data_IF_505084805183
#
_entry.id   IF_505084805183
#
_cell.length_a   1.000
_cell.length_b   1.000
_cell.length_c   1.000
_cell.angle_alpha   90.00
_cell.angle_beta   90.00
_cell.angle_gamma   90.00
#
_symmetry.space_group_name_H-M   'P 1'
#
loop_
_entity.id
_entity.type
_entity.pdbx_description
1 polymer ?
#
# COMPACT_ATOMS: atom_id res chain seq x y z
N UNK A 1 -18.87 7.72 41.87
CA UNK A 1 -18.82 7.08 40.75
C UNK A 1 -19.43 7.53 39.61
N UNK A 2 -19.00 8.56 39.23
CA UNK A 2 -19.50 9.98 38.28
C UNK A 2 -18.39 9.83 37.28
N UNK A 3 -16.87 9.64 37.59
CA UNK A 3 -15.73 10.53 37.14
C UNK A 3 -15.16 9.40 36.81
N UNK A 4 -15.59 8.49 36.14
CA UNK A 4 -14.40 6.98 35.52
C UNK A 4 -15.32 6.71 34.08
N UNK A 5 -16.48 7.54 33.76
CA UNK A 5 -17.35 7.51 32.90
C UNK A 5 -16.34 7.77 31.49
N UNK A 6 -16.01 9.05 31.30
CA UNK A 6 -15.40 9.59 30.44
C UNK A 6 -13.84 8.92 29.84
N UNK A 7 -13.21 8.69 31.15
CA UNK A 7 -11.74 7.56 30.25
C UNK A 7 -11.78 6.86 29.47
N UNK A 8 -12.94 5.80 29.92
CA UNK A 8 -13.64 4.75 29.59
C UNK A 8 -13.68 4.86 28.06
N UNK A 9 -14.53 6.16 27.82
CA UNK A 9 -15.03 6.21 26.60
C UNK A 9 -13.74 7.03 25.27
N UNK A 10 -13.17 7.55 25.99
CA UNK A 10 -11.80 8.33 25.19
C UNK A 10 -10.51 7.02 25.33
N UNK A 11 -10.70 6.06 25.94
CA UNK A 11 -9.75 4.77 25.19
C UNK A 11 -10.29 3.87 24.28
N UNK A 12 -11.73 3.80 24.42
CA UNK A 12 -12.34 3.20 23.19
C UNK A 12 -12.59 3.89 21.72
N UNK A 13 -12.65 5.10 21.82
CA UNK A 13 -12.06 5.56 20.58
C UNK A 13 -10.92 5.81 20.16
N UNK A 14 -10.05 5.71 20.70
CA UNK A 14 -8.72 5.78 20.62
C UNK A 14 -8.09 4.33 19.73
N UNK A 15 -8.97 3.54 20.12
CA UNK A 15 -8.96 2.21 19.51
C UNK A 15 -9.48 1.90 18.49
N UNK A 16 -10.69 2.43 18.35
CA UNK A 16 -11.26 2.54 16.67
C UNK A 16 -10.45 3.16 15.58
N UNK A 17 -9.54 4.61 16.15
CA UNK A 17 -9.31 5.29 14.79
C UNK A 17 -7.74 4.62 14.69
N UNK A 18 -7.07 3.84 15.73
CA UNK A 18 -6.13 2.79 15.30
C UNK A 18 -6.61 1.62 14.12
N UNK A 19 -7.36 1.47 14.77
CA UNK A 19 -7.99 0.01 13.66
C UNK A 19 -8.38 0.75 12.10
N UNK A 20 -9.18 1.77 12.36
CA UNK A 20 -9.16 2.30 11.07
C UNK A 20 -8.11 3.10 9.93
N UNK A 21 -7.49 3.35 10.85
CA UNK A 21 -6.07 3.83 10.28
C UNK A 21 -4.85 2.38 9.62
N UNK A 22 -4.87 1.32 10.66
CA UNK A 22 -4.41 0.60 9.95
C UNK A 22 -5.28 -0.45 8.57
N UNK A 23 -6.27 -0.51 8.56
CA UNK A 23 -7.45 -0.89 7.53
C UNK A 23 -7.06 -0.01 6.55
N UNK A 24 -7.45 1.39 6.28
CA UNK A 24 -7.10 2.34 5.66
C UNK A 24 -5.40 2.00 4.48
N UNK A 25 -4.58 1.95 5.99
CA UNK A 25 -3.58 1.56 5.02
C UNK A 25 -3.08 0.30 4.23
N UNK A 26 -4.02 -0.63 4.69
CA UNK A 26 -3.91 -2.08 4.40
C UNK A 26 -4.74 -2.10 2.37
N UNK A 27 -6.13 -1.40 2.79
CA UNK A 27 -7.22 -1.30 1.58
C UNK A 27 -5.85 -0.21 0.34
N UNK A 28 -4.86 0.65 1.10
CA UNK A 28 -4.16 1.42 -0.13
C UNK A 28 -3.54 0.80 -0.38
N UNK A 29 -3.02 -0.33 -0.18
CA UNK A 29 -1.53 -0.88 -0.22
C UNK A 29 -2.33 -2.31 -1.20
N UNK A 30 -3.20 -2.73 -1.14
CA UNK A 30 -4.13 -3.96 -2.00
C UNK A 30 -4.25 -3.11 -3.47
N UNK A 31 -4.49 -1.62 -3.34
CA UNK A 31 -5.18 -0.86 -4.25
C UNK A 31 -4.12 -0.52 -5.49
N UNK A 32 -2.82 -0.52 -4.85
CA UNK A 32 -1.73 -0.27 -5.21
C UNK A 32 -1.16 -1.55 -5.63
N UNK A 33 -0.98 -2.68 -5.62
CA UNK A 33 -0.67 -4.02 -5.93
C UNK A 33 -1.82 -4.21 -7.35
N UNK A 34 -2.92 -3.71 -7.22
CA UNK A 34 -3.85 -4.18 -8.35
C UNK A 34 -3.44 -3.37 -9.00
N UNK A 35 -3.25 -2.48 -9.12
CA UNK A 35 -2.42 -1.20 -10.45
C UNK A 35 -1.60 -1.58 -10.91
N UNK A 36 -0.46 -2.08 -10.27
CA UNK A 36 0.58 -2.79 -11.20
C UNK A 36 0.29 -3.96 -11.64
N UNK A 37 -0.43 -5.18 -11.06
CA UNK A 37 -0.80 -5.46 -12.14
C UNK A 37 -1.61 -5.65 -13.49
N UNK A 38 -2.49 -4.35 -13.36
CA UNK A 38 -2.66 -4.21 -14.30
C UNK A 38 -1.84 -3.42 -15.22
N UNK A 39 -1.08 -2.68 -15.02
CA UNK A 39 0.12 -1.91 -15.81
C UNK A 39 0.52 -3.21 -16.57
N UNK A 40 1.12 -4.28 -15.43
CA UNK A 40 2.01 -5.50 -16.27
C UNK A 40 1.83 -6.06 -17.17
N UNK A 41 -0.01 -6.72 -17.13
CA UNK A 41 -1.09 -6.83 -18.40
C UNK A 41 -0.92 -6.24 -19.42
N UNK A 42 -1.04 -4.67 -18.94
CA UNK A 42 -0.83 -3.81 -20.52
C UNK A 42 0.50 -4.36 -20.71
N UNK A 43 1.33 -4.06 -20.14
CA UNK A 43 3.01 -4.40 -20.50
C UNK A 43 3.26 -5.56 -21.81
N UNK A 44 2.44 -6.78 -21.04
CA UNK A 44 2.89 -8.20 -21.68
C UNK A 44 2.05 -8.21 -22.84
N UNK A 45 0.61 -7.66 -23.46
CA UNK A 45 0.28 -7.81 -23.81
C UNK A 45 0.40 -6.55 -25.17
N UNK A 46 1.22 -5.84 -25.02
CA UNK A 46 2.22 -5.04 -25.77
C UNK A 46 3.20 -5.21 -26.52
N UNK A 47 4.20 -6.54 -25.80
CA UNK A 47 5.34 -7.05 -25.76
C UNK A 47 4.92 -8.65 -26.74
N UNK A 48 4.01 -8.93 -27.02
CA UNK A 48 3.58 -10.62 -27.61
C UNK A 48 4.22 -10.26 -28.66
N UNK A 49 4.99 -9.38 -29.69
CA UNK A 49 5.31 -9.62 -30.92
C UNK A 49 6.52 -9.86 -31.23
N UNK A 50 7.33 -10.12 -30.32
CA UNK A 50 8.66 -10.73 -30.41
C UNK A 50 9.69 -11.12 -29.82
N UNK A 51 10.48 -12.52 -29.90
CA UNK A 51 11.30 -12.94 -29.30
C UNK A 51 12.45 -12.63 -28.79
N UNK A 52 13.20 -11.30 -28.81
CA UNK A 52 14.00 -10.79 -28.27
C UNK A 52 13.33 -10.13 -26.98
N UNK A 53 12.28 -10.10 -26.60
CA UNK A 53 11.46 -9.44 -25.14
C UNK A 53 11.23 -10.40 -24.08
N UNK A 54 11.39 -12.29 -24.02
CA UNK A 54 11.45 -13.14 -23.87
C UNK A 54 11.95 -13.04 -22.15
N UNK A 55 13.21 -12.46 -21.70
CA UNK A 55 13.59 -12.29 -20.73
C UNK A 55 12.68 -11.33 -19.79
N UNK A 56 12.41 -9.84 -20.50
CA UNK A 56 11.87 -8.88 -19.75
C UNK A 56 10.32 -9.24 -19.40
N UNK A 57 9.86 -10.06 -20.51
CA UNK A 57 8.35 -10.61 -20.22
C UNK A 57 8.16 -11.80 -18.73
N UNK A 58 9.57 -12.78 -18.73
CA UNK A 58 9.47 -13.37 -17.92
C UNK A 58 9.94 -12.55 -16.32
N UNK A 59 10.50 -11.25 -16.05
CA UNK A 59 10.55 -10.41 -15.12
C UNK A 59 9.30 -9.83 -14.97
N UNK A 60 8.58 -9.33 -15.89
CA UNK A 60 7.04 -9.03 -15.50
C UNK A 60 6.55 -9.89 -15.29
N UNK A 61 6.47 -11.33 -15.60
CA UNK A 61 5.58 -12.41 -14.99
C UNK A 61 6.07 -12.75 -13.15
N UNK A 62 7.11 -12.22 -13.44
CA UNK A 62 7.74 -12.78 -11.63
C UNK A 62 7.26 -11.34 -10.92
N UNK A 63 7.46 -10.30 -11.18
CA UNK A 63 6.48 -8.95 -10.58
C UNK A 63 5.21 -9.35 -10.05
N UNK A 64 4.76 -9.57 -11.59
CA UNK A 64 3.35 -9.67 -11.23
C UNK A 64 2.93 -11.17 -10.24
N UNK A 65 3.04 -12.24 -10.62
CA UNK A 65 3.36 -13.13 -9.03
C UNK A 65 3.76 -12.49 -7.67
N UNK A 66 4.75 -11.86 -7.90
CA UNK A 66 5.43 -11.77 -6.50
C UNK A 66 3.84 -10.39 -6.02
N UNK A 67 3.98 -9.60 -6.62
CA UNK A 67 2.47 -8.61 -6.63
C UNK A 67 1.17 -8.94 -6.25
N UNK A 68 0.71 -10.33 -6.76
CA UNK A 68 0.09 -11.59 -6.13
C UNK A 68 -0.12 -12.67 -4.98
N UNK A 69 1.21 -12.98 -5.34
CA UNK A 69 1.80 -13.65 -3.18
C UNK A 69 1.17 -12.63 -2.30
N UNK A 70 1.30 -10.95 -2.41
CA UNK A 70 1.63 -10.08 -1.68
C UNK A 70 0.10 -9.95 -1.55
N UNK A 71 -1.08 -9.89 -1.99
CA UNK A 71 -2.31 -9.33 -2.42
C UNK A 71 -2.93 -10.56 -1.76
N UNK A 72 -3.03 -12.07 -1.94
CA UNK A 72 -3.20 -13.13 -1.14
C UNK A 72 -2.99 -12.85 0.34
N UNK A 73 -1.72 -12.63 0.55
CA UNK A 73 -1.15 -13.10 1.86
C UNK A 73 -1.92 -11.38 2.71
N UNK A 74 -2.48 -10.41 1.85
CA UNK A 74 -3.43 -9.14 2.42
C UNK A 74 -4.47 -9.50 2.90
N UNK A 75 -5.52 -10.35 1.51
CA UNK A 75 -6.64 -10.54 2.17
C UNK A 75 -6.84 -11.74 2.82
N UNK A 76 -5.51 -12.30 3.18
CA UNK A 76 -5.91 -13.89 4.05
C UNK A 76 -5.60 -13.13 5.49
N UNK A 77 -4.81 -11.43 5.37
CA UNK A 77 -4.82 -11.05 6.96
C UNK A 77 -6.83 -10.22 7.48
N UNK A 78 -6.71 -9.49 6.47
CA UNK A 78 -8.91 -8.97 6.34
C UNK A 78 -9.52 -10.32 6.34
N UNK A 79 -9.47 -11.37 5.70
CA UNK A 79 -10.40 -12.61 6.10
C UNK A 79 -10.71 -13.10 7.70
N UNK A 80 -9.28 -12.94 8.17
CA UNK A 80 -8.78 -13.68 9.62
C UNK A 80 -9.01 -12.17 10.61
N UNK A 81 -9.03 -11.08 10.29
CA UNK A 81 -9.36 -10.05 11.18
C UNK A 81 -10.84 -10.14 11.65
N UNK A 82 -11.81 -10.39 9.84
CA UNK A 82 -13.12 -10.34 9.82
C UNK A 82 -14.05 -11.87 10.54
N UNK A 83 -13.33 -12.68 10.40
CA UNK A 83 -13.55 -14.18 11.28
C UNK A 83 -13.69 -14.00 12.97
N UNK A 84 -12.66 -13.48 13.26
CA UNK A 84 -12.29 -13.23 14.47
C UNK A 84 -13.21 -12.08 15.08
N UNK A 85 -13.67 -11.06 14.50
CA UNK A 85 -15.01 -9.96 14.83
C UNK A 85 -16.12 -10.62 14.74
N UNK A 86 -16.14 -11.20 13.55
CA UNK A 86 -17.74 -12.28 13.34
C UNK A 86 -17.88 -13.69 14.67
N UNK A 87 -16.46 -13.72 15.43
CA UNK A 87 -16.53 -14.74 16.52
C UNK A 87 -16.83 -13.93 17.73
N UNK A 88 -16.73 -13.04 17.98
CA UNK A 88 -16.55 -11.66 18.82
C UNK A 88 -18.06 -11.57 19.22
N UNK A 89 -18.63 -11.03 17.86
CA UNK A 89 -19.79 -10.96 17.77
C UNK A 89 -21.49 -11.68 17.98
N UNK A 90 -20.64 -12.88 17.33
CA UNK A 90 -21.73 -14.31 17.86
C UNK A 90 -21.93 -14.40 19.28
N UNK A 91 -20.42 -14.33 19.65
CA UNK A 91 -20.78 -14.23 21.27
C UNK A 91 -21.59 -13.24 22.33
N UNK A 92 -21.33 -12.27 21.43
CA UNK A 92 -21.98 -10.79 21.84
C UNK A 92 -23.89 -11.31 21.93
N UNK A 93 -24.32 -11.48 20.90
CA UNK A 93 -25.77 -12.29 20.38
C UNK A 93 -25.95 -13.39 21.40
N UNK A 94 -24.91 -14.20 21.37
CA UNK A 94 -25.56 -15.24 22.52
C UNK A 94 -26.22 -14.88 24.02
N UNK A 95 -25.02 -13.77 24.42
CA UNK A 95 -25.52 -13.55 25.59
C UNK A 95 -26.75 -12.49 25.57
N UNK A 96 -26.37 -11.99 24.57
CA UNK A 96 -28.31 -11.02 24.47
C UNK A 96 -29.64 -11.82 24.38
N UNK A 97 -29.39 -12.73 23.94
CA UNK A 97 -30.57 -14.25 23.53
C UNK A 97 -30.45 -14.71 24.62
N UNK A 98 -29.92 -15.08 25.71
CA UNK A 98 -29.43 -16.00 26.97
C UNK A 98 -30.67 -14.79 27.60
N UNK A 99 -29.81 -13.61 27.92
CA UNK A 99 -30.46 -12.30 28.71
C UNK A 99 -31.89 -12.29 28.03
N UNK A 100 -32.43 -12.10 26.97
CA UNK A 100 -34.00 -12.06 26.61
C UNK A 100 -34.39 -13.23 27.18
N UNK A 101 -34.25 -14.56 26.85
CA UNK A 101 -34.90 -15.40 27.19
C UNK A 101 -35.10 -15.73 28.70
N UNK A 102 -34.17 -15.41 29.54
CA UNK A 102 -34.09 -15.03 30.79
C UNK A 102 -35.36 -14.06 31.15
N UNK A 103 -35.23 -13.01 30.88
CA UNK A 103 -36.58 -11.71 31.42
C UNK A 103 -37.56 -12.60 31.17
N UNK A 104 -37.70 -13.07 29.59
CA UNK A 104 -39.16 -13.14 29.09
C UNK A 104 -39.59 -14.19 29.84
N UNK A 105 -38.69 -15.48 30.11
CA UNK A 105 -38.92 -16.37 31.63
C UNK A 105 -39.57 -16.20 32.26
N UNK A 106 -38.75 -15.11 33.28
CA UNK A 106 -39.09 -14.64 34.61
C UNK A 106 -40.94 -13.76 34.11
N UNK A 107 -40.93 -12.52 33.26
CA UNK A 107 -41.88 -11.71 32.78
C UNK A 107 -42.63 -13.07 32.56
N UNK A 108 -42.94 -13.91 31.67
CA UNK A 108 -44.10 -15.15 32.09
C UNK A 108 -44.42 -15.72 33.12
N UNK A 109 -43.33 -15.93 33.80
CA UNK A 109 -44.24 -16.44 34.92
C UNK A 109 -44.90 -15.88 35.75
N UNK A 110 -44.09 -14.34 35.96
CA UNK A 110 -45.03 -13.35 36.72
C UNK A 110 -46.43 -12.72 36.09
N UNK A 111 -46.43 -12.44 34.85
CA UNK A 111 -47.92 -12.48 34.15
C UNK A 111 -48.95 -13.83 34.50
N UNK A 112 -48.00 -14.96 34.46
CA UNK A 112 -49.24 -16.00 35.06
C UNK A 112 -49.44 -15.96 35.85
N UNK A 113 -48.79 -16.04 37.24
CA UNK A 113 -49.51 -15.26 38.87
C UNK A 113 -50.09 -14.02 39.04
N UNK A 114 -49.49 -12.74 37.89
CA UNK A 114 -51.17 -11.79 38.24
C UNK A 114 -52.14 -12.49 37.27
N UNK A 115 -52.53 -13.10 36.57
CA UNK A 115 -53.40 -13.61 35.49
C UNK A 115 -54.44 -14.36 36.53
N UNK A 116 -53.89 -15.43 37.23
CA UNK A 116 -54.20 -16.10 37.73
C UNK A 116 -54.87 -15.51 39.28
N UNK A 117 -54.61 -14.61 39.84
CA UNK A 117 -55.39 -13.17 40.70
C UNK A 117 -55.80 -12.19 40.21
N UNK A 118 -56.41 -12.44 38.90
CA UNK A 118 -56.71 -11.24 38.55
C UNK A 118 -58.23 -10.46 38.98
N UNK A 119 -58.68 -10.78 39.81
CA UNK A 119 -59.97 -10.66 40.70
C UNK A 119 -59.47 -9.54 41.45
N UNK A 120 -60.00 -8.36 40.93
CA UNK A 120 -59.87 -7.07 41.35
C UNK A 120 -60.24 -6.86 43.02
N UNK A 121 -61.52 -7.88 43.35
CA UNK A 121 -61.46 -8.58 44.64
C UNK A 121 -60.54 -8.57 45.59
N UNK A 122 -60.18 -9.63 45.35
CA UNK A 122 -58.38 -10.56 46.35
C UNK A 122 -57.78 -9.69 46.13
N UNK A 123 -57.27 -7.76 45.39
CA UNK A 123 -56.48 -6.94 45.65
C UNK A 123 -57.20 -6.19 46.87
N UNK A 124 -58.33 -5.60 46.75
CA UNK A 124 -59.27 -4.88 47.85
C UNK A 124 -59.48 -5.68 48.67
N UNK A 125 -59.37 -7.54 49.03
CA UNK A 125 -59.29 -7.80 50.46
C UNK A 125 -57.77 -7.68 50.58
N UNK A 126 -56.92 -7.80 49.82
CA UNK A 126 -55.41 -8.34 50.66
C UNK A 126 -55.39 -6.63 51.18
N UNK A 127 -55.51 -5.33 50.90
CA UNK A 127 -55.12 -4.21 51.60
C UNK A 127 -56.26 -4.07 52.71
N UNK A 128 -57.27 -4.53 52.73
CA UNK A 128 -58.39 -4.08 53.30
C UNK A 128 -58.27 -5.11 54.89
N UNK A 129 -57.94 -6.41 54.73
CA UNK A 129 -57.76 -7.28 55.82
C UNK A 129 -56.35 -7.00 56.43
N UNK A 130 -55.92 -5.14 56.55
CA UNK A 130 -54.44 -5.08 56.89
C UNK A 130 -54.83 -5.02 58.41
N UNK A 131 -54.27 -5.26 59.61
CA UNK A 131 -54.74 -5.05 60.62
C UNK A 131 -54.37 -3.26 60.90
N UNK A 132 -53.56 -2.57 60.36
CA UNK A 132 -53.41 -1.03 60.87
C UNK A 132 -53.15 -0.33 59.66
N UNK A 133 -53.17 0.68 59.31
CA UNK A 133 -53.14 1.74 58.11
C UNK A 133 -52.21 1.94 57.53
N UNK A 134 -50.95 1.66 58.23
CA UNK A 134 -49.31 1.38 57.77
C UNK A 134 -49.34 0.34 57.15
N UNK A 135 -49.74 -1.01 57.16
CA UNK A 135 -49.71 -2.32 56.64
C UNK A 135 -50.31 -2.01 55.58
N UNK A 136 -51.46 -1.49 55.39
CA UNK A 136 -52.26 -1.15 54.34
C UNK A 136 -51.83 -0.45 53.41
N UNK A 137 -50.54 0.80 53.74
CA UNK A 137 -50.28 1.49 52.91
C UNK A 137 -48.28 0.91 52.33
N UNK A 138 -48.07 -0.45 53.28
CA UNK A 138 -47.05 -0.93 52.61
C UNK A 138 -47.59 -2.06 51.47
N UNK A 139 -48.98 -2.83 51.78
CA UNK A 139 -49.66 -3.86 50.79
C UNK A 139 -49.73 -3.00 49.53
N UNK A 140 -50.06 -2.23 49.70
CA UNK A 140 -50.17 -0.87 48.72
C UNK A 140 -49.04 -0.61 47.76
N UNK A 141 -48.13 -0.11 48.27
CA UNK A 141 -46.57 0.04 47.94
C UNK A 141 -46.50 -0.80 47.56
N UNK A 142 -46.39 -2.19 47.89
CA UNK A 142 -45.83 -3.73 46.87
C UNK A 142 -46.76 -4.25 45.95
N UNK A 143 -47.73 -3.73 45.69
CA UNK A 143 -48.95 -4.02 44.41
C UNK A 143 -48.66 -2.75 43.26
N UNK A 144 -48.16 -1.79 43.76
CA UNK A 144 -47.88 -0.34 42.87
C UNK A 144 -46.27 -0.44 42.42
N UNK A 145 -45.79 -1.26 43.31
CA UNK A 145 -44.33 -1.85 43.17
C UNK A 145 -43.74 -2.93 41.76
N UNK A 146 -44.79 -4.13 42.02
CA UNK A 146 -44.78 -5.20 41.38
C UNK A 146 -45.50 -4.89 40.30
N UNK A 147 -46.26 -3.68 39.86
CA UNK A 147 -47.06 -3.46 38.62
C UNK A 147 -45.96 -2.45 37.56
N UNK A 148 -44.99 -1.89 38.43
CA UNK A 148 -44.20 -1.22 38.13
C UNK A 148 -42.92 -1.94 37.36
N UNK A 149 -42.75 -2.89 38.53
CA UNK A 149 -41.81 -3.97 37.94
C UNK A 149 -41.70 -4.51 36.96
N UNK A 150 -43.60 -4.92 36.30
CA UNK A 150 -43.88 -5.29 35.38
C UNK A 150 -43.75 -5.04 33.78
N UNK A 151 -44.26 -3.31 34.40
CA UNK A 151 -44.16 -2.90 32.80
C UNK A 151 -42.69 -2.61 32.41
N UNK A 152 -41.91 -2.00 33.77
CA UNK A 152 -40.19 -1.80 33.58
C UNK A 152 -39.40 -3.81 32.41
N UNK A 153 -40.00 -4.69 33.18
CA UNK A 153 -39.73 -5.81 32.54
C UNK A 153 -40.46 -6.00 31.14
N UNK A 154 -41.47 -5.79 30.64
CA UNK A 154 -41.74 -5.99 29.33
C UNK A 154 -41.01 -4.71 28.43
N UNK A 155 -40.69 -3.58 28.74
CA UNK A 155 -39.82 -2.65 28.23
C UNK A 155 -38.51 -3.72 27.97
N UNK A 156 -37.98 -3.89 29.10
CA UNK A 156 -36.42 -4.39 28.67
C UNK A 156 -36.40 -5.39 27.69
N UNK A 157 -37.83 -6.17 27.88
CA UNK A 157 -37.87 -7.21 27.03
C UNK A 157 -37.63 -6.43 25.18
N UNK A 158 -38.54 -6.25 25.16
CA UNK A 158 -38.83 -5.26 24.20
C UNK A 158 -37.57 -4.27 23.53
N UNK A 159 -36.51 -3.85 24.41
CA UNK A 159 -35.37 -2.84 23.93
C UNK A 159 -34.23 -4.22 23.52
N UNK A 160 -34.05 -5.28 24.31
CA UNK A 160 -33.62 -6.49 24.23
C UNK A 160 -33.59 -6.88 23.18
N UNK A 161 -34.91 -6.92 22.79
CA UNK A 161 -35.34 -7.71 20.85
C UNK A 161 -35.24 -6.97 19.99
N UNK A 162 -34.91 -5.77 19.86
CA UNK A 162 -34.94 -4.54 19.21
C UNK A 162 -33.56 -4.85 18.74
N UNK A 163 -32.52 -4.51 20.08
CA UNK A 163 -30.94 -4.86 19.91
C UNK A 163 -31.50 -6.17 19.30
N UNK A 164 -30.90 -7.18 19.48
CA UNK A 164 -30.65 -8.43 19.33
C UNK A 164 -30.98 -8.09 17.94
N UNK A 165 -32.37 -8.38 17.26
CA UNK A 165 -32.47 -7.91 15.74
C UNK A 165 -31.74 -7.37 15.17
N UNK A 166 -31.22 -6.14 15.19
CA UNK A 166 -30.44 -4.97 14.81
C UNK A 166 -28.53 -6.08 14.81
N UNK A 167 -28.50 -6.41 16.18
CA UNK A 167 -26.95 -7.35 16.04
C UNK A 167 -27.45 -8.38 15.21
N UNK A 168 -27.82 -9.34 14.67
CA UNK A 168 -28.18 -10.51 13.91
C UNK A 168 -28.25 -9.75 12.69
N UNK A 169 -28.82 -8.66 12.35
CA UNK A 169 -28.77 -8.58 10.83
C UNK A 169 -27.48 -7.97 10.46
N UNK A 170 -26.33 -7.11 11.66
CA UNK A 170 -25.08 -7.08 11.30
C UNK A 170 -24.26 -8.07 11.17
N UNK A 171 -24.67 -8.97 12.36
CA UNK A 171 -23.81 -10.64 11.64
C UNK A 171 -23.95 -11.09 10.78
N UNK A 172 -25.14 -11.25 9.74
CA UNK A 172 -25.14 -11.45 8.71
C UNK A 172 -24.72 -10.60 7.78
N UNK A 173 -24.80 -9.10 7.70
CA UNK A 173 -23.61 -8.51 6.64
C UNK A 173 -22.63 -8.51 6.65
N UNK A 174 -21.78 -9.25 7.90
CA UNK A 174 -20.31 -9.24 7.81
C UNK A 174 -20.22 -10.70 8.04
N UNK A 175 -20.81 -11.79 7.58
CA UNK A 175 -21.02 -13.02 7.18
C UNK A 175 -20.85 -13.06 5.56
N UNK A 176 -21.70 -12.14 5.16
CA UNK A 176 -21.46 -12.14 3.61
C UNK A 176 -20.50 -11.78 2.82
N UNK A 177 -19.58 -10.09 3.96
CA UNK A 177 -18.95 -9.59 2.95
C UNK A 177 -17.82 -10.82 3.52
N UNK A 178 -17.53 -11.36 4.60
CA UNK A 178 -16.37 -12.85 4.78
C UNK A 178 -16.69 -13.51 3.31
N UNK A 179 -17.78 -14.15 2.96
CA UNK A 179 -17.82 -14.87 1.59
C UNK A 179 -17.64 -14.27 0.69
N UNK A 180 -17.28 -13.15 0.34
CA UNK A 180 -17.47 -12.14 -0.71
C UNK A 180 -15.54 -12.28 -1.06
N UNK A 181 -15.48 -11.75 -0.05
CA UNK A 181 -13.57 -12.01 0.67
C UNK A 181 -12.90 -12.84 0.18
N UNK A 182 -13.38 -14.24 0.25
CA UNK A 182 -13.14 -15.26 0.39
C UNK A 182 -13.44 -16.03 -1.07
N UNK A 183 -14.42 -15.49 -2.06
CA UNK A 183 -14.70 -16.05 -3.30
C UNK A 183 -13.81 -15.13 -3.93
N UNK A 184 -13.32 -14.02 -3.90
CA UNK A 184 -12.28 -13.09 -4.73
C UNK A 184 -10.47 -13.48 -4.64
N UNK A 185 -10.45 -14.08 -3.24
CA UNK A 185 -9.34 -14.32 -2.73
C UNK A 185 -8.87 -15.68 -3.52
N UNK A 186 -10.09 -16.73 -3.57
CA UNK A 186 -10.14 -17.98 -4.72
C UNK A 186 -9.78 -17.56 -5.48
N UNK A 187 -10.69 -16.73 -6.52
CA UNK A 187 -10.13 -16.11 -7.94
C UNK A 187 -8.44 -15.55 -8.23
N UNK A 188 -7.97 -14.94 -7.18
CA UNK A 188 -6.58 -14.69 -7.43
C UNK A 188 -5.58 -15.73 -6.90
N UNK A 189 -5.90 -16.76 -6.42
CA UNK A 189 -5.49 -18.27 -6.30
C UNK A 189 -5.41 -18.88 -7.32
N UNK A 190 -6.65 -19.17 -8.37
CA UNK A 190 -6.68 -19.37 -9.14
C UNK A 190 -5.54 -18.44 -10.40
N UNK A 191 -5.84 -17.14 -10.48
CA UNK A 191 -5.03 -16.67 -11.40
C UNK A 191 -3.39 -16.51 -11.04
N UNK A 192 -3.13 -16.98 -9.49
CA UNK A 192 -1.36 -17.00 -9.44
C UNK A 192 -1.38 -18.49 -10.06
N UNK A 193 -1.77 -19.37 -9.99
CA UNK A 193 -1.60 -20.69 -10.37
C UNK A 193 -1.57 -20.59 -12.61
N UNK A 194 -1.90 -19.81 -13.38
CA UNK A 194 -2.42 -19.78 -14.32
C UNK A 194 -0.63 -19.07 -14.72
N UNK A 195 -0.75 -17.68 -13.97
CA UNK A 195 0.59 -17.09 -13.68
C UNK A 195 2.28 -17.66 -12.93
N UNK A 196 1.66 -18.51 -12.53
CA UNK A 196 3.22 -19.85 -12.03
C UNK A 196 3.34 -20.45 -13.47
N UNK A 197 2.03 -21.39 -14.27
CA UNK A 197 2.59 -21.84 -15.24
C UNK A 197 2.97 -20.91 -16.45
N UNK A 198 2.94 -19.79 -16.59
CA UNK A 198 3.41 -18.92 -17.89
C UNK A 198 4.66 -18.55 -17.50
N UNK A 199 5.20 -18.62 -16.18
CA UNK A 199 6.08 -18.36 -15.77
C UNK A 199 6.72 -19.49 -16.25
N UNK A 200 6.99 -20.33 -16.15
CA UNK A 200 7.35 -22.32 -16.58
C UNK A 200 7.44 -22.40 -17.65
N UNK A 201 6.48 -22.10 -18.55
CA UNK A 201 6.03 -21.65 -20.49
C UNK A 201 7.94 -21.21 -21.07
N UNK A 202 7.39 -19.89 -20.11
CA UNK A 202 8.62 -19.13 -20.54
C UNK A 202 9.93 -19.58 -20.57
N UNK A 203 10.56 -20.32 -19.09
CA UNK A 203 11.39 -20.04 -18.67
C UNK A 203 11.92 -21.97 -19.61
N UNK A 204 11.06 -22.57 -19.87
CA UNK A 204 11.16 -23.57 -21.17
C UNK A 204 11.83 -23.17 -22.51
N UNK A 205 11.07 -21.73 -22.84
CA UNK A 205 11.16 -21.16 -24.47
C UNK A 205 12.70 -21.22 -23.94
N UNK A 206 12.95 -20.08 -22.66
CA UNK A 206 14.68 -19.43 -22.74
C UNK A 206 15.72 -21.01 -22.69
N UNK A 207 15.26 -22.03 -22.24
CA UNK A 207 16.02 -22.54 -22.08
C UNK A 207 16.54 -23.37 -23.50
N UNK A 208 15.91 -23.40 -24.19
CA UNK A 208 16.05 -24.25 -25.61
C UNK A 208 17.19 -23.33 -26.20
N UNK A 209 16.82 -21.75 -26.54
CA UNK A 209 17.75 -20.98 -27.20
C UNK A 209 18.77 -20.88 -26.16
N UNK A 210 19.51 -21.44 -25.35
CA UNK A 210 20.57 -21.09 -24.59
C UNK A 210 22.02 -20.34 -25.44
N UNK A 211 22.01 -20.74 -26.31
CA UNK A 211 23.04 -19.99 -27.30
C UNK A 211 23.02 -19.02 -27.70
N UNK A 212 21.75 -18.35 -28.21
CA UNK A 212 21.34 -17.56 -28.61
C UNK A 212 21.37 -16.15 -27.55
N UNK A 213 21.02 -16.73 -26.40
CA UNK A 213 20.83 -15.82 -25.16
C UNK A 213 22.25 -15.51 -24.58
N UNK A 214 23.22 -16.67 -24.58
CA UNK A 214 24.38 -16.26 -24.03
C UNK A 214 25.27 -15.37 -24.74
N UNK A 215 24.94 -15.28 -26.13
CA UNK A 215 25.57 -13.77 -26.80
C UNK A 215 25.19 -12.57 -26.72
N UNK A 216 23.59 -12.74 -26.10
CA UNK A 216 22.97 -11.40 -25.91
C UNK A 216 23.45 -11.22 -25.04
N UNK A 217 23.56 -11.77 -23.45
CA UNK A 217 23.67 -11.62 -22.57
C UNK A 217 25.23 -11.01 -22.21
N UNK A 218 26.11 -11.83 -23.25
CA UNK A 218 27.55 -11.02 -23.16
C UNK A 218 27.60 -9.56 -23.92
N UNK A 219 26.81 -9.42 -24.58
CA UNK A 219 26.27 -8.16 -25.46
C UNK A 219 26.20 -6.60 -24.07
N UNK A 220 24.65 -7.43 -23.47
CA UNK A 220 24.15 -6.63 -22.44
C UNK A 220 24.92 -6.29 -21.50
N UNK A 221 25.75 -7.34 -21.09
CA UNK A 221 27.23 -6.99 -20.20
C UNK A 221 27.89 -5.76 -19.94
N UNK A 222 28.61 -5.95 -21.58
CA UNK A 222 29.38 -5.03 -22.21
C UNK A 222 28.80 -3.42 -22.12
N UNK A 223 27.34 -3.53 -22.67
CA UNK A 223 26.59 -1.62 -22.49
C UNK A 223 26.55 -1.70 -20.95
N UNK A 224 26.39 -2.12 -20.62
CA UNK A 224 25.68 -1.70 -18.49
C UNK A 224 27.31 -1.56 -18.13
N UNK A 225 28.49 -2.19 -18.17
CA UNK A 225 29.41 -1.71 -17.91
C UNK A 225 30.70 -0.34 -18.42
N UNK A 226 30.24 -0.31 -19.88
CA UNK A 226 30.05 1.12 -21.08
C UNK A 226 29.46 1.98 -20.16
N UNK A 227 28.33 1.85 -19.94
CA UNK A 227 27.70 2.96 -19.91
C UNK A 227 28.03 3.41 -17.85
N UNK A 228 28.17 2.56 -16.74
CA UNK A 228 28.49 2.41 -15.66
C UNK A 228 29.99 3.00 -15.70
N UNK A 229 31.11 3.04 -16.37
CA UNK A 229 32.35 3.72 -16.64
C UNK A 229 31.92 4.94 -17.37
N UNK A 230 31.09 5.45 -17.92
CA UNK A 230 30.70 6.72 -18.65
C UNK A 230 29.88 7.51 -17.88
N UNK A 231 28.95 7.14 -17.03
CA UNK A 231 28.54 8.06 -15.80
C UNK A 231 29.42 8.56 -15.08
N UNK A 232 30.14 7.24 -14.48
CA UNK A 232 31.09 7.60 -13.19
C UNK A 232 32.16 8.76 -13.60
N UNK A 233 32.49 8.51 -14.92
CA UNK A 233 33.36 10.20 -15.86
C UNK A 233 32.77 11.65 -16.02
N UNK A 234 31.74 11.13 -16.11
CA UNK A 234 30.37 12.51 -16.24
C UNK A 234 30.61 12.79 -14.66
N UNK A 235 29.87 12.06 -14.37
CA UNK A 235 30.07 12.58 -12.45
C UNK A 235 31.00 12.81 -12.22
N UNK A 236 32.09 12.59 -12.05
CA UNK A 236 33.97 13.05 -11.53
C UNK A 236 34.09 14.04 -12.45
N UNK A 237 33.45 14.36 -13.43
CA UNK A 237 33.89 15.75 -14.26
C UNK A 237 33.02 16.97 -13.91
N UNK A 238 31.58 16.23 -13.37
CA UNK A 238 30.86 17.61 -12.39
C UNK A 238 30.95 17.81 -11.94
N UNK A 239 31.36 16.77 -10.68
CA UNK A 239 32.04 17.12 -9.04
C UNK A 239 33.83 17.73 -9.07
N UNK A 240 34.61 17.62 -10.28
CA UNK A 240 35.34 18.56 -10.39
C UNK A 240 35.41 19.87 -10.18
N UNK A 241 36.08 20.44 -9.23
CA UNK A 241 36.09 21.74 -9.37
C UNK A 241 37.09 22.41 -10.14
N UNK A 242 36.40 23.34 -10.96
CA UNK A 242 37.33 24.12 -12.05
C UNK A 242 38.95 24.15 -11.41
N UNK A 243 39.98 24.17 -12.20
CA UNK A 243 41.38 24.46 -11.94
C UNK A 243 41.48 25.58 -11.96
N UNK A 244 40.95 26.70 -10.94
CA UNK A 244 41.51 27.48 -11.44
C UNK A 244 42.66 28.05 -11.88
N UNK A 245 42.93 28.21 -13.59
CA UNK A 245 44.28 28.74 -14.04
C UNK A 245 44.58 30.01 -13.22
N UNK A 246 45.70 30.65 -12.98
CA UNK A 246 46.72 31.30 -12.52
C UNK A 246 46.68 32.27 -13.76
N UNK A 247 45.69 33.47 -13.47
CA UNK A 247 46.11 34.57 -14.13
C UNK A 247 45.10 35.67 -12.99
N UNK A 248 46.10 36.72 -12.83
CA UNK A 248 46.11 37.89 -11.47
C UNK A 248 45.02 38.87 -12.63
N UNK A 249 44.04 38.74 -11.35
CA UNK A 249 43.31 40.06 -11.91
C UNK A 249 42.23 40.41 -10.16
N UNK A 250 42.22 41.03 -9.70
CA UNK A 250 41.62 41.78 -8.63
C UNK A 250 40.70 42.27 -9.08
N UNK A 251 39.44 42.39 -8.02
CA UNK A 251 38.03 43.05 -7.73
C UNK A 251 37.14 42.18 -8.46
N UNK A 252 36.13 41.57 -7.68
CA UNK A 252 34.57 42.01 -7.49
C UNK A 252 33.98 40.69 -6.85
N UNK A 253 33.12 41.24 -5.33
CA UNK A 253 32.76 39.96 -4.70
C UNK A 253 32.00 39.79 -4.93
N UNK A 254 31.69 38.26 -5.23
CA UNK A 254 30.40 37.28 -5.80
C UNK A 254 30.40 36.06 -5.68
N UNK A 255 31.00 35.87 -4.71
CA UNK A 255 31.76 34.24 -4.39
C UNK A 255 30.76 33.00 -3.41
N UNK A 256 30.04 34.03 -2.79
CA UNK A 256 29.16 33.10 -1.20
C UNK A 256 28.10 32.74 -1.67
N UNK A 257 27.37 33.08 -2.87
CA UNK A 257 25.69 32.60 -3.63
C UNK A 257 25.49 31.27 -3.74
N UNK A 258 26.53 30.55 -4.72
CA UNK A 258 25.93 29.71 -4.88
C UNK A 258 26.48 27.99 -4.05
N UNK A 259 27.59 28.28 -2.90
CA UNK A 259 27.98 26.97 -2.45
C UNK A 259 26.83 26.96 -1.35
N UNK A 260 26.27 28.04 -0.81
CA UNK A 260 25.22 27.83 0.04
C UNK A 260 24.08 27.67 -0.54
N UNK A 261 23.57 28.09 -2.02
CA UNK A 261 22.07 27.28 -2.85
C UNK A 261 22.63 25.82 -2.54
N UNK A 262 23.55 24.89 -3.24
CA UNK A 262 24.13 24.14 -3.39
C UNK A 262 24.07 23.48 -2.05
N UNK A 263 24.46 23.81 -0.95
CA UNK A 263 24.19 22.94 0.28
C UNK A 263 22.77 23.21 0.54
N UNK A 264 21.81 24.08 0.40
CA UNK A 264 20.71 23.77 0.84
C UNK A 264 19.57 23.22 0.09
N UNK A 265 20.54 23.13 -1.30
CA UNK A 265 18.99 22.53 -2.11
C UNK A 265 19.72 20.98 -1.87
N UNK A 266 21.01 20.63 -1.31
CA UNK A 266 21.25 18.88 -0.60
C UNK A 266 20.94 18.53 0.40
N UNK A 267 20.63 19.63 1.60
CA UNK A 267 19.70 19.22 2.62
C UNK A 267 18.33 18.68 2.19
N UNK A 268 17.66 19.19 1.69
CA UNK A 268 16.23 19.55 1.27
C UNK A 268 16.30 18.03 0.16
N UNK A 269 17.49 17.88 -0.51
CA UNK A 269 17.06 16.70 -1.34
C UNK A 269 17.29 15.53 -0.29
N UNK A 270 18.13 15.65 0.41
CA UNK A 270 18.55 14.22 2.02
C UNK A 270 17.06 14.75 2.70
N UNK A 271 16.66 15.57 2.69
CA UNK A 271 15.33 15.73 3.72
C UNK A 271 14.14 14.72 3.23
N UNK A 272 14.01 14.40 1.85
CA UNK A 272 13.02 14.22 1.10
C UNK A 272 13.15 12.50 0.43
N UNK A 273 14.26 11.85 0.96
CA UNK A 273 14.14 10.50 0.91
C UNK A 273 13.68 9.71 1.58
N UNK A 274 12.81 8.99 0.46
CA UNK A 274 12.04 8.06 0.55
C UNK A 274 10.20 8.60 0.05
N UNK A 275 10.41 9.96 -0.31
CA UNK A 275 9.12 11.24 -0.55
C UNK A 275 9.24 11.07 -2.34
N UNK A 276 10.26 11.20 -2.95
CA UNK A 276 10.61 11.57 -3.77
C UNK A 276 9.34 10.66 -5.11
N UNK A 277 8.93 11.33 -5.99
CA UNK A 277 8.48 10.86 -6.77
C UNK A 277 9.12 9.83 -7.89
N UNK A 278 8.06 8.81 -8.32
CA UNK A 278 8.80 7.71 -9.50
C UNK A 278 9.10 9.13 -10.86
N UNK A 279 10.16 8.93 -11.53
CA UNK A 279 10.02 9.59 -12.54
C UNK A 279 9.36 9.06 -14.09
N UNK A 280 8.70 8.28 -13.32
CA UNK A 280 8.04 7.68 -14.95
C UNK A 280 7.23 6.33 -14.30
N UNK A 281 6.00 6.50 -14.62
CA UNK A 281 5.17 5.21 -14.60
C UNK A 281 5.11 4.09 -14.92
N UNK A 282 5.72 2.84 -14.18
CA UNK A 282 6.27 1.36 -14.48
C UNK A 282 6.22 0.44 -14.03
N UNK A 283 6.73 -0.67 -14.00
CA UNK A 283 6.89 -1.07 -13.34
C UNK A 283 8.53 -2.04 -13.25
N UNK A 284 9.17 -1.90 -11.92
CA UNK A 284 10.89 -1.90 -12.03
C UNK A 284 10.92 -3.83 -12.38
N UNK A 285 11.86 -3.86 -13.15
CA UNK A 285 12.20 -5.19 -14.07
C UNK A 285 13.57 -5.47 -13.46
N UNK A 286 14.69 -4.67 -13.06
CA UNK A 286 15.99 -4.83 -12.59
C UNK A 286 15.81 -3.94 -11.71
N UNK A 287 16.04 -4.37 -10.46
CA UNK A 287 16.63 -3.61 -8.71
C UNK A 287 17.66 -3.30 -8.83
N UNK A 288 18.17 -2.43 -8.17
CA UNK A 288 19.93 -1.34 -7.58
C UNK A 288 20.45 -3.11 -7.44
N UNK A 289 21.80 -3.27 -7.55
CA UNK A 289 22.74 -4.14 -6.93
C UNK A 289 22.98 -5.79 -7.50
N UNK A 290 23.49 -6.26 -6.94
CA UNK A 290 24.06 -7.32 -7.70
C UNK A 290 22.89 -8.03 -8.11
N UNK A 291 22.86 -8.90 -9.37
CA UNK A 291 21.62 -9.60 -9.53
C UNK A 291 22.60 -10.76 -10.06
N UNK A 292 21.60 -11.95 -10.41
CA UNK A 292 21.98 -13.47 -11.48
C UNK A 292 20.99 -13.51 -12.00
N UNK A 293 21.43 -14.04 -13.74
CA UNK A 293 20.37 -14.11 -14.64
C UNK A 293 19.42 -15.12 -14.50
N UNK A 294 18.09 -14.32 -14.64
CA UNK A 294 16.90 -14.99 -13.84
C UNK A 294 16.80 -16.47 -14.38
N UNK A 295 17.39 -17.31 -15.45
CA UNK A 295 17.17 -18.30 -16.28
C UNK A 295 18.36 -19.31 -15.62
N UNK A 296 19.25 -18.86 -16.04
CA UNK A 296 21.11 -19.33 -15.79
C UNK A 296 21.69 -18.73 -14.08
N UNK A 297 20.73 -19.85 -13.32
CA UNK A 297 21.46 -19.01 -11.84
C UNK A 297 22.64 -19.21 -11.43
N UNK A 298 23.53 -19.25 -11.93
CA UNK A 298 24.79 -19.41 -11.93
C UNK A 298 25.84 -18.12 -12.81
N UNK A 299 24.72 -17.62 -13.89
CA UNK A 299 25.60 -16.26 -14.53
C UNK A 299 25.27 -15.09 -13.19
N UNK A 300 26.16 -14.69 -12.89
CA UNK A 300 25.94 -13.10 -12.49
C UNK A 300 26.01 -11.91 -13.41
N UNK A 301 24.98 -11.54 -12.88
CA UNK A 301 24.86 -9.68 -13.73
C UNK A 301 25.70 -8.79 -13.70
N UNK A 302 26.40 -7.77 -14.37
CA UNK A 302 27.10 -6.81 -14.04
C UNK A 302 25.89 -6.34 -12.93
N UNK A 303 26.75 -5.48 -11.67
CA UNK A 303 25.92 -4.48 -10.36
C UNK A 303 25.48 -3.69 -11.30
N UNK A 304 24.31 -3.33 -11.32
CA UNK A 304 23.28 -2.08 -11.26
C UNK A 304 23.50 -0.81 -10.84
N UNK A 305 23.68 0.11 -10.96
CA UNK A 305 23.83 1.19 -10.01
C UNK A 305 22.59 1.59 -10.40
N UNK A 306 21.39 1.37 -10.57
CA UNK A 306 20.37 2.06 -10.72
C UNK A 306 19.31 0.71 -10.75
N UNK A 307 17.58 1.74 -11.02
CA UNK A 307 16.69 0.96 -11.67
C UNK A 307 16.32 0.96 -13.07
N UNK A 308 15.69 -0.18 -13.08
CA UNK A 308 15.43 -0.34 -14.74
C UNK A 308 13.83 -0.48 -14.95
N UNK A 309 12.98 0.48 -15.15
CA UNK A 309 11.11 0.00 -15.18
C UNK A 309 10.97 -0.42 -16.88
N UNK A 310 10.00 -1.24 -16.86
CA UNK A 310 9.33 -1.43 -18.01
C UNK A 310 7.75 -0.40 -18.30
N UNK A 311 8.17 0.58 -19.24
CA UNK A 311 6.93 1.46 -18.92
C UNK A 311 5.92 1.22 -20.48
N UNK A 312 5.34 1.99 -20.78
CA UNK A 312 3.90 2.37 -21.76
C UNK A 312 4.86 2.92 -23.00
N UNK A 313 4.38 2.89 -24.24
CA UNK A 313 5.42 3.68 -25.13
C UNK A 313 5.11 4.87 -25.03
N UNK A 314 6.06 5.51 -25.43
CA UNK A 314 6.09 7.14 -25.34
C UNK A 314 5.71 8.02 -24.01
N UNK A 315 6.18 6.91 -22.81
CA UNK A 315 6.00 7.99 -21.49
C UNK A 315 7.00 8.71 -21.32
N UNK A 316 6.04 9.83 -20.72
CA UNK A 316 7.27 10.97 -20.45
C UNK A 316 8.27 10.59 -19.29
N UNK A 317 9.36 11.06 -19.18
CA UNK A 317 10.31 11.00 -17.69
C UNK A 317 10.15 12.27 -17.11
N UNK A 318 10.14 12.22 -15.62
CA UNK A 318 10.07 13.95 -14.98
C UNK A 318 11.55 14.03 -14.15
N UNK A 319 11.43 14.82 -13.59
CA UNK A 319 12.49 15.42 -12.96
C UNK A 319 11.73 15.08 -11.47
N UNK A 320 12.60 14.08 -10.80
CA UNK A 320 12.46 13.76 -9.27
C UNK A 320 12.11 14.38 -8.28
N UNK A 321 13.30 15.44 -8.67
CA UNK A 321 13.00 17.13 -7.76
C UNK A 321 13.90 18.14 -8.34
N UNK A 322 13.69 19.19 -7.83
CA UNK A 322 14.24 20.63 -7.69
C UNK A 322 15.58 20.08 -8.30
N UNK A 323 16.56 20.45 -9.34
CA UNK A 323 17.98 20.77 -9.99
C UNK A 323 18.15 21.44 -10.99
N UNK A 324 18.99 21.82 -11.43
CA UNK A 324 19.82 22.07 -12.16
C UNK A 324 20.54 21.00 -13.39
N UNK A 325 20.37 20.72 -14.83
CA UNK A 325 20.19 20.12 -15.32
C UNK A 325 22.21 20.56 -15.77
N UNK A 326 22.81 19.13 -15.29
CA UNK A 326 24.35 19.29 -15.19
C UNK A 326 24.73 19.36 -17.04
N UNK A 327 24.21 17.99 -17.47
CA UNK A 327 24.69 17.65 -18.77
C UNK A 327 23.55 16.66 -19.47
N UNK A 328 23.32 17.02 -20.77
CA UNK A 328 22.57 15.72 -21.95
C UNK A 328 23.70 15.13 -22.58
N UNK A 329 23.67 13.94 -22.53
CA UNK A 329 24.75 13.08 -23.23
C UNK A 329 23.99 11.71 -23.74
N UNK A 330 24.70 11.21 -25.10
CA UNK A 330 24.03 10.18 -25.57
C UNK A 330 25.06 9.00 -25.33
N UNK A 331 24.23 7.35 -24.76
CA UNK A 331 25.52 6.48 -24.34
C UNK A 331 24.69 5.35 -24.98
N UNK A 332 25.72 5.05 -25.49
CA UNK A 332 25.50 3.28 -26.50
C UNK A 332 24.64 2.37 -25.92
N UNK A 333 23.73 2.20 -26.33
CA UNK A 333 22.65 0.97 -25.27
C UNK A 333 21.63 2.04 -24.31
N UNK A 334 22.04 3.06 -24.29
CA UNK A 334 21.36 3.98 -23.34
C UNK A 334 20.71 5.32 -24.16
N UNK A 335 20.79 4.88 -25.21
CA UNK A 335 20.51 6.25 -26.08
C UNK A 335 21.04 7.93 -25.07
N UNK A 336 19.85 9.06 -24.92
CA UNK A 336 19.96 10.20 -24.74
C UNK A 336 20.19 9.85 -23.42
N UNK A 337 20.72 10.88 -22.24
CA UNK A 337 20.48 10.79 -20.81
C UNK A 337 20.56 12.22 -20.67
N UNK A 338 19.89 12.71 -19.69
CA UNK A 338 19.80 13.70 -18.68
C UNK A 338 20.25 13.55 -17.32
N UNK A 339 21.63 13.88 -17.18
CA UNK A 339 22.44 14.12 -15.42
C UNK A 339 21.52 15.46 -15.38
N UNK A 340 20.59 15.64 -13.70
CA UNK A 340 19.87 16.28 -13.06
C UNK A 340 21.13 17.00 -11.68
N UNK A 341 21.87 17.58 -11.10
CA UNK A 341 22.33 17.89 -10.24
C UNK A 341 21.54 18.74 -9.04
N UNK A 342 21.49 18.03 -7.97
CA UNK A 342 20.67 18.80 -6.76
C UNK A 342 21.75 18.92 -5.46
N UNK A 343 22.51 19.96 -5.62
CA UNK A 343 23.59 20.04 -4.92
C UNK A 343 24.77 18.68 -5.20
N UNK A 344 24.61 18.15 -4.02
CA UNK A 344 25.63 17.40 -3.83
C UNK A 344 25.26 15.68 -4.49
N UNK A 345 23.91 15.68 -4.56
CA UNK A 345 22.88 14.51 -4.96
C UNK A 345 22.79 14.62 -7.15
N UNK A 346 23.29 13.48 -7.77
CA UNK A 346 22.73 13.84 -8.76
C UNK A 346 21.62 12.82 -9.20
N UNK A 347 20.45 12.74 -10.72
CA UNK A 347 19.98 11.95 -11.05
C UNK A 347 20.46 12.27 -11.86
N UNK A 348 20.22 11.14 -13.03
CA UNK A 348 20.45 10.03 -14.19
C UNK A 348 19.29 9.27 -14.67
N UNK A 349 18.59 9.78 -16.04
CA UNK A 349 17.44 9.69 -16.63
C UNK A 349 17.81 8.97 -18.27
N UNK A 350 17.80 7.90 -18.13
CA UNK A 350 18.62 7.08 -19.61
C UNK A 350 17.53 6.60 -20.31
N UNK A 351 18.04 5.92 -21.57
CA UNK A 351 17.12 5.76 -22.58
C UNK A 351 16.12 6.50 -23.15
N UNK A 352 16.25 7.70 -23.25
CA UNK A 352 15.29 8.79 -23.66
C UNK A 352 15.23 8.85 -25.34
N UNK A 353 13.80 9.36 -25.98
CA UNK A 353 14.31 8.77 -27.60
C UNK A 353 14.61 10.56 -27.69
N UNK A 354 14.27 11.55 -27.32
CA UNK A 354 13.88 13.29 -27.40
C UNK A 354 13.85 13.46 -25.50
N UNK A 355 14.69 15.06 -25.89
CA UNK A 355 14.96 15.17 -24.53
C UNK A 355 14.25 16.91 -24.63
N UNK A 356 13.53 17.01 -23.51
CA UNK A 356 13.29 18.45 -23.91
C UNK A 356 13.72 19.88 -23.01
N UNK A 357 15.27 19.46 -22.28
CA UNK A 357 15.85 20.47 -21.61
C UNK A 357 17.09 20.35 -21.93
N UNK A 358 17.93 21.46 -21.85
CA UNK A 358 19.25 21.34 -22.48
C UNK A 358 20.12 22.27 -21.20
N UNK A 359 21.37 21.40 -21.24
CA UNK A 359 22.92 21.74 -19.88
C UNK A 359 22.41 23.03 -19.48
N UNK A 360 23.10 23.67 -18.39
CA UNK A 360 22.14 24.63 -17.32
C UNK A 360 21.00 25.24 -16.58
N UNK A 361 20.22 24.53 -17.52
CA UNK A 361 18.87 24.95 -17.17
C UNK A 361 17.81 24.36 -15.76
N UNK A 362 17.70 25.13 -15.25
CA UNK A 362 16.75 24.88 -13.98
C UNK A 362 15.29 23.60 -14.22
N UNK A 363 15.46 22.94 -13.54
CA UNK A 363 14.03 22.50 -13.82
C UNK A 363 13.37 22.15 -11.88
N UNK A 364 12.31 21.88 -12.47
CA UNK A 364 11.24 21.82 -10.99
C UNK A 364 11.19 20.05 -11.03
N UNK A 365 10.34 19.76 -9.51
CA UNK A 365 9.92 18.43 -9.47
C UNK A 365 8.99 18.05 -10.23
N UNK A 366 8.34 17.25 -11.09
CA UNK A 366 7.60 16.99 -11.72
C UNK A 366 7.61 17.63 -13.61
N UNK A 367 8.58 18.20 -13.19
CA UNK A 367 8.74 18.72 -14.86
C UNK A 367 9.57 17.69 -15.96
N UNK A 368 8.92 17.67 -17.54
CA UNK A 368 8.90 16.75 -18.12
C UNK A 368 10.60 16.79 -18.55
N UNK A 369 11.36 15.97 -18.80
CA UNK A 369 12.73 16.25 -18.95
C UNK A 369 13.02 15.51 -20.30
N UNK A 370 11.83 14.57 -21.01
CA UNK A 370 11.74 13.76 -22.34
C UNK A 370 11.01 12.91 -22.54
N UNK A 371 10.77 11.49 -23.53
CA UNK A 371 10.02 11.02 -24.06
C UNK A 371 11.23 9.50 -23.82
N UNK A 372 10.63 8.70 -23.22
CA UNK A 372 11.06 6.97 -23.54
C UNK A 372 11.34 6.70 -24.37
N UNK A 373 12.60 6.10 -25.17
CA UNK A 373 12.54 5.30 -25.72
C UNK A 373 12.08 3.91 -26.47
N UNK A 374 11.84 3.71 -27.71
CA UNK A 374 11.79 1.88 -27.30
C UNK A 374 12.91 1.49 -28.42
N UNK A 375 14.36 1.04 -27.49
CA UNK A 375 15.42 0.23 -27.89
C UNK A 375 14.95 -1.51 -28.57
N UNK A 376 15.48 -1.70 -29.02
CA UNK A 376 15.38 -3.22 -29.61
C UNK A 376 13.94 -3.68 -29.40
N UNK A 377 12.70 -3.23 -28.98
CA UNK A 377 12.08 -3.35 -29.04
C UNK A 377 11.16 -3.62 -27.83
N UNK A 378 12.43 -3.02 -26.96
CA UNK A 378 11.95 -2.76 -25.46
C UNK A 378 11.11 -1.17 -25.18
N UNK A 379 10.39 -0.98 -24.38
CA UNK A 379 9.83 0.47 -23.58
C UNK A 379 10.35 0.12 -22.42
N UNK A 380 11.52 0.92 -22.13
CA UNK A 380 12.57 0.75 -21.06
C UNK A 380 12.77 2.02 -20.42
N UNK A 381 13.05 1.99 -18.93
CA UNK A 381 13.62 3.36 -18.49
C UNK A 381 14.38 3.04 -17.50
N UNK A 382 15.63 3.68 -17.75
CA UNK A 382 16.75 3.79 -16.80
C UNK A 382 17.01 4.73 -15.56
N UNK A 383 17.02 4.28 -14.43
CA UNK A 383 17.30 5.78 -13.61
C UNK A 383 18.12 5.44 -12.14
N UNK A 384 19.12 6.51 -12.27
CA UNK A 384 20.26 6.14 -10.84
C UNK A 384 19.94 7.59 -10.32
N UNK A 385 20.28 7.45 -8.88
CA UNK A 385 20.72 8.28 -8.21
C UNK A 385 21.98 8.00 -7.63
N UNK A 386 22.70 9.26 -7.40
CA UNK A 386 24.36 9.64 -6.99
C UNK A 386 24.09 10.10 -5.95
N UNK A 387 25.49 9.79 -4.84
CA UNK A 387 25.48 11.07 -3.56
C UNK A 387 27.08 11.50 -4.16
N UNK A 388 27.57 12.50 -4.50
CA UNK A 388 28.99 12.43 -4.98
C UNK A 388 29.25 11.64 -6.32
N UNK A 389 30.48 10.60 -5.73
CA UNK A 389 30.90 9.76 -6.55
C UNK A 389 30.06 8.32 -6.09
N UNK A 390 29.12 8.09 -5.28
CA UNK A 390 28.59 7.06 -4.66
C UNK A 390 27.48 6.52 -5.43
N UNK A 391 27.25 5.84 -6.33
CA UNK A 391 25.86 4.89 -6.77
C UNK A 391 24.68 4.98 -5.25
N UNK A 392 23.80 5.20 -4.89
CA UNK A 392 22.52 5.15 -4.16
C UNK A 392 21.81 4.00 -4.55
N UNK A 393 20.71 3.24 -4.00
CA UNK A 393 19.74 2.43 -4.20
C UNK A 393 18.48 3.63 -4.70
N UNK A 394 18.25 3.28 -5.54
CA UNK A 394 16.74 4.69 -6.05
C UNK A 394 15.74 4.24 -5.03
N UNK A 395 15.26 2.87 -4.97
CA UNK A 395 14.28 2.50 -4.41
C UNK A 395 13.78 2.37 -2.68
N UNK A 396 15.22 2.72 -2.12
CA UNK A 396 14.95 4.17 -0.94
C UNK A 396 14.88 5.78 -0.57
N UNK A 397 14.34 5.76 -2.04
CA UNK A 397 14.56 7.23 -2.17
C UNK A 397 12.93 7.95 -2.92
N UNK A 398 12.23 6.87 -3.73
CA UNK A 398 11.43 7.11 -4.65
C UNK A 398 10.33 6.75 -3.62
N UNK A 399 8.78 6.90 -3.92
CA UNK A 399 7.53 6.47 -3.47
C UNK A 399 6.29 7.12 -4.45
#
# INVERSE_FOLDING_TARGET
MKRLIPIVLGLLLLGVAASAQDTRRQESRKAQLEKEIAVINKQLKDNAQSSSRALTDLSLVRRKISARQELIAESDREIHALDDSIRVKQKEIDRLQARHDTLSLYYNRLVRSAYKNRDSRIWYMYILSSENIGQAVRRFGYLKGLSKNMSDQARQIQETAAVLEVEKERLAVMRDDARTRRSQRQSDVDALRSEEGESASLVARLQKDRKKYQSDLQKKNREVEALNREIAEIIRKATAKPKTSSGTNKNTGGKTTSTAVDEKLSSSFAANKGRLPWPVEGSVIESYGQHYHPVYKNVKLPFNNGVTLAVARGTQAKAVFDGTVAQVVVIPGYNQCVLVQHGSYFTFYCKLKSVSVKAGQQVKTGQVLGTVDTISGEDQFHFQLWKERSPQNPENWLR
#
